data_IF_714866480621
#
_entry.id   IF_714866480621
#
_cell.length_a   1.000
_cell.length_b   1.000
_cell.length_c   1.000
_cell.angle_alpha   90.00
_cell.angle_beta   90.00
_cell.angle_gamma   90.00
#
_symmetry.space_group_name_H-M   'P 1'
#
loop_
_entity.id
_entity.type
_entity.pdbx_description
1 polymer ?
#
# COMPACT_ATOMS: atom_id res chain seq x y z
N UNK A 1 -13.41 -38.57 -25.23
CA UNK A 1 -12.33 -38.66 -24.17
C UNK A 1 -10.98 -38.25 -25.06
N UNK A 2 -10.85 -36.56 -25.22
CA UNK A 2 -9.73 -35.95 -26.48
C UNK A 2 -8.83 -34.63 -26.08
N UNK A 3 -7.66 -35.07 -26.21
CA UNK A 3 -6.99 -33.62 -26.13
C UNK A 3 -7.25 -32.51 -25.58
N UNK A 4 -6.54 -31.76 -24.19
CA UNK A 4 -6.20 -30.93 -23.48
C UNK A 4 -4.89 -31.22 -23.54
N UNK A 5 -3.76 -30.86 -24.79
CA UNK A 5 -2.84 -30.26 -24.54
C UNK A 5 -2.28 -29.07 -25.27
N UNK A 6 -1.95 -28.17 -23.60
CA UNK A 6 -1.20 -27.31 -23.67
C UNK A 6 -1.45 -26.35 -24.66
N UNK A 7 -1.46 -25.16 -24.02
CA UNK A 7 -1.35 -23.54 -24.03
C UNK A 7 -0.79 -23.32 -23.00
N UNK A 8 0.64 -23.47 -23.33
CA UNK A 8 1.31 -22.50 -22.52
C UNK A 8 1.74 -21.44 -22.82
N UNK A 9 1.03 -20.42 -22.05
CA UNK A 9 1.45 -19.08 -21.92
C UNK A 9 2.59 -18.58 -22.11
N UNK A 10 3.29 -17.61 -22.79
CA UNK A 10 3.59 -16.77 -23.59
C UNK A 10 5.31 -16.89 -22.64
N UNK A 11 4.34 -15.89 -21.44
CA UNK A 11 5.55 -15.87 -20.12
C UNK A 11 6.01 -17.67 -19.60
N UNK A 12 5.38 -18.57 -19.37
CA UNK A 12 6.08 -19.44 -19.04
C UNK A 12 6.88 -20.56 -19.92
N UNK A 13 6.61 -20.46 -21.63
CA UNK A 13 7.45 -20.56 -22.74
C UNK A 13 8.89 -19.93 -22.31
N UNK A 14 8.66 -18.37 -22.31
CA UNK A 14 10.06 -18.35 -21.55
C UNK A 14 10.49 -17.95 -20.61
N UNK A 15 9.99 -18.18 -19.78
CA UNK A 15 10.45 -18.41 -18.01
C UNK A 15 11.32 -19.84 -18.28
N UNK A 16 10.54 -21.09 -19.06
CA UNK A 16 11.30 -22.35 -19.52
C UNK A 16 12.40 -22.27 -20.55
N UNK A 17 12.32 -21.12 -21.31
CA UNK A 17 13.40 -20.59 -22.27
C UNK A 17 14.85 -20.56 -21.45
N UNK A 18 14.30 -19.63 -20.29
CA UNK A 18 15.50 -19.12 -19.17
C UNK A 18 16.20 -20.21 -18.84
N UNK A 19 15.26 -20.64 -17.99
CA UNK A 19 15.52 -22.00 -17.89
C UNK A 19 17.00 -23.00 -17.86
N UNK A 20 16.43 -23.17 -19.40
CA UNK A 20 16.92 -23.80 -20.34
C UNK A 20 18.45 -23.31 -20.80
N UNK A 21 18.50 -22.44 -20.57
CA UNK A 21 19.92 -21.38 -21.50
C UNK A 21 21.12 -21.43 -19.97
N UNK A 22 20.06 -21.84 -18.74
CA UNK A 22 21.44 -21.79 -17.58
C UNK A 22 21.35 -23.13 -17.50
N UNK A 23 21.22 -24.18 -17.67
CA UNK A 23 21.29 -25.58 -17.79
C UNK A 23 22.18 -25.75 -19.04
N UNK A 24 21.80 -25.13 -19.96
CA UNK A 24 23.26 -25.02 -21.21
C UNK A 24 24.50 -24.52 -20.59
N UNK A 25 24.76 -23.43 -19.87
CA UNK A 25 25.78 -22.87 -20.03
C UNK A 25 26.33 -24.35 -18.72
N UNK A 26 25.91 -24.05 -17.65
CA UNK A 26 26.35 -25.27 -16.38
C UNK A 26 26.87 -26.07 -17.18
N UNK A 27 26.38 -27.01 -18.18
CA UNK A 27 26.98 -28.29 -19.21
C UNK A 27 28.49 -28.04 -19.97
N UNK A 28 27.99 -26.52 -20.89
CA UNK A 28 29.40 -25.93 -21.19
C UNK A 28 30.55 -25.99 -20.44
N UNK A 29 30.46 -25.28 -19.50
CA UNK A 29 31.49 -24.77 -17.97
C UNK A 29 32.37 -26.60 -17.24
N UNK A 30 31.07 -27.39 -17.39
CA UNK A 30 31.73 -28.61 -16.51
C UNK A 30 31.30 -29.49 -17.59
N UNK A 31 32.01 -29.58 -18.27
CA UNK A 31 31.97 -30.91 -19.34
C UNK A 31 31.95 -32.58 -18.69
N UNK A 32 32.74 -33.09 -17.79
CA UNK A 32 32.81 -33.66 -17.15
C UNK A 32 32.70 -33.73 -15.22
N UNK A 33 31.89 -34.27 -15.10
CA UNK A 33 32.06 -34.16 -13.60
C UNK A 33 31.79 -35.57 -12.93
N UNK A 34 32.51 -35.41 -11.55
CA UNK A 34 31.77 -37.03 -10.98
C UNK A 34 30.65 -36.82 -10.29
N UNK A 35 30.25 -38.14 -9.84
CA UNK A 35 29.08 -37.37 -9.19
C UNK A 35 28.65 -36.76 -8.31
N UNK A 36 30.13 -36.98 -7.39
CA UNK A 36 30.02 -36.06 -5.58
C UNK A 36 29.97 -34.99 -6.55
N UNK A 37 30.68 -34.69 -7.79
CA UNK A 37 31.32 -32.77 -8.19
C UNK A 37 29.92 -32.83 -8.76
N UNK A 38 29.35 -33.59 -9.60
CA UNK A 38 27.94 -32.77 -9.70
C UNK A 38 27.46 -32.51 -8.73
N UNK A 39 26.53 -33.28 -7.99
CA UNK A 39 26.11 -33.11 -6.54
C UNK A 39 26.33 -31.59 -5.71
N UNK A 40 27.77 -31.56 -5.48
CA UNK A 40 28.29 -29.92 -4.86
C UNK A 40 27.95 -29.19 -5.98
N UNK A 41 28.43 -29.06 -7.52
CA UNK A 41 28.05 -28.12 -8.35
C UNK A 41 26.39 -27.56 -8.45
N UNK A 42 25.90 -28.94 -8.60
CA UNK A 42 24.06 -28.49 -8.69
C UNK A 42 23.56 -27.47 -7.11
N UNK A 43 23.93 -28.57 -5.83
CA UNK A 43 23.65 -27.48 -4.61
C UNK A 43 24.66 -26.08 -5.05
N UNK A 44 25.91 -25.88 -5.56
CA UNK A 44 26.66 -24.58 -5.17
C UNK A 44 26.70 -23.68 -6.47
N UNK A 45 26.42 -24.42 -7.57
CA UNK A 45 25.74 -23.30 -9.04
C UNK A 45 24.36 -23.66 -8.90
N UNK A 46 23.39 -24.40 -8.69
CA UNK A 46 22.25 -24.46 -9.33
C UNK A 46 21.29 -24.00 -8.03
N UNK A 47 21.53 -24.17 -6.82
CA UNK A 47 20.74 -23.75 -5.87
C UNK A 47 20.78 -22.05 -5.72
N UNK A 48 22.22 -21.50 -6.32
CA UNK A 48 22.15 -19.55 -6.65
C UNK A 48 20.70 -19.46 -7.78
N UNK A 49 20.25 -20.61 -8.50
CA UNK A 49 19.66 -20.40 -9.81
C UNK A 49 17.63 -20.66 -9.25
N UNK A 50 17.14 -20.76 -8.44
CA UNK A 50 16.15 -20.57 -7.88
C UNK A 50 15.99 -19.45 -7.57
N UNK A 51 17.16 -18.44 -7.34
CA UNK A 51 16.47 -16.80 -7.33
C UNK A 51 15.16 -16.80 -8.36
N UNK A 52 14.74 -16.16 -8.48
CA UNK A 52 13.79 -15.39 -9.31
C UNK A 52 14.71 -14.48 -10.32
N UNK A 53 15.12 -15.38 -11.93
CA UNK A 53 16.23 -15.12 -12.88
C UNK A 53 16.03 -13.81 -13.04
N UNK A 54 15.37 -12.74 -12.89
CA UNK A 54 15.07 -11.26 -13.18
C UNK A 54 15.13 -10.18 -12.19
N UNK A 55 15.63 -10.72 -10.72
CA UNK A 55 15.73 -10.11 -9.65
C UNK A 55 17.32 -8.66 -10.31
N UNK A 56 16.75 -7.53 -10.54
CA UNK A 56 17.68 -6.54 -11.45
C UNK A 56 17.83 -5.86 -9.79
N UNK A 57 19.33 -6.15 -9.35
CA UNK A 57 19.74 -5.15 -8.46
C UNK A 57 20.27 -3.59 -8.63
N UNK A 58 20.62 -3.77 -10.03
CA UNK A 58 20.87 -1.70 -10.06
C UNK A 58 19.53 -1.37 -10.28
N UNK A 59 18.72 -1.36 -10.64
CA UNK A 59 17.20 -1.09 -10.77
C UNK A 59 17.17 -0.96 -9.62
N UNK A 60 16.65 -2.11 -8.23
CA UNK A 60 16.58 -1.78 -7.07
C UNK A 60 17.43 -0.96 -6.82
N UNK A 61 18.79 -0.50 -6.90
CA UNK A 61 19.47 0.11 -6.40
C UNK A 61 19.12 1.63 -6.58
N UNK A 62 18.26 1.95 -7.88
CA UNK A 62 17.72 3.01 -8.57
C UNK A 62 16.63 3.57 -8.20
N UNK A 63 16.26 2.57 -8.03
CA UNK A 63 14.02 2.91 -6.84
C UNK A 63 14.92 3.31 -5.19
N UNK A 64 15.60 2.56 -4.58
CA UNK A 64 15.86 3.01 -3.27
C UNK A 64 16.58 4.27 -2.88
N UNK A 65 17.30 4.41 -4.00
CA UNK A 65 17.72 6.06 -3.90
C UNK A 65 16.97 7.25 -4.43
N UNK A 66 15.94 6.86 -5.54
CA UNK A 66 14.92 7.60 -5.47
C UNK A 66 14.04 8.10 -4.50
N UNK A 67 13.54 7.45 -3.68
CA UNK A 67 12.61 7.13 -2.51
C UNK A 67 13.62 7.61 -1.48
N UNK A 68 14.76 7.58 -1.21
CA UNK A 68 15.13 8.12 -0.23
C UNK A 68 15.75 9.92 -0.27
N UNK A 69 15.82 10.00 -1.97
CA UNK A 69 15.58 11.26 -2.06
C UNK A 69 14.36 12.14 -2.03
N UNK A 70 13.45 11.55 -2.35
CA UNK A 70 11.95 12.00 -2.11
C UNK A 70 11.57 12.01 -0.56
N UNK A 71 12.08 10.74 -0.13
CA UNK A 71 11.76 11.29 1.81
C UNK A 71 11.46 12.38 2.55
N UNK A 72 12.46 13.38 2.33
CA UNK A 72 12.08 14.86 3.57
C UNK A 72 10.83 15.33 2.55
N UNK A 73 10.40 15.05 1.15
CA UNK A 73 9.17 16.12 0.81
C UNK A 73 7.79 15.18 1.08
N UNK A 74 8.46 13.73 1.47
CA UNK A 74 7.27 12.87 1.82
C UNK A 74 7.20 13.40 3.52
N UNK A 75 7.92 13.63 4.15
CA UNK A 75 8.25 13.63 5.76
C UNK A 75 7.37 15.48 5.54
N UNK A 76 7.61 15.93 4.74
CA UNK A 76 6.99 17.57 4.68
C UNK A 76 5.35 17.27 4.47
N UNK A 77 5.01 16.36 3.92
CA UNK A 77 3.17 16.25 3.09
C UNK A 77 2.76 15.73 4.55
N UNK A 78 3.10 14.94 5.39
CA UNK A 78 2.69 14.43 6.24
C UNK A 78 2.87 14.93 7.53
N UNK A 79 3.62 16.34 7.61
CA UNK A 79 3.30 16.66 8.71
C UNK A 79 2.20 17.83 8.56
N UNK A 80 2.28 18.32 7.05
CA UNK A 80 0.89 18.92 6.74
C UNK A 80 -0.08 18.41 5.73
N UNK A 81 -0.79 17.73 6.58
CA UNK A 81 -2.27 17.19 5.10
C UNK A 81 -2.60 18.35 5.03
N UNK A 82 -3.12 18.05 3.68
CA UNK A 82 -4.47 19.30 3.38
C UNK A 82 -5.78 19.41 4.23
N UNK A 83 -6.20 20.16 4.53
CA UNK A 83 -7.10 20.23 5.62
C UNK A 83 -8.57 20.91 4.93
N UNK A 84 -9.73 20.07 4.77
CA UNK A 84 -10.86 20.98 4.12
C UNK A 84 -11.93 21.04 5.19
N UNK A 85 -12.54 22.56 5.11
CA UNK A 85 -13.61 22.59 6.38
C UNK A 85 -14.49 21.62 6.03
N UNK A 86 -15.04 20.77 6.68
CA UNK A 86 -16.51 20.36 6.21
C UNK A 86 -17.61 20.91 6.91
N UNK A 87 -18.78 21.54 6.26
CA UNK A 87 -19.99 21.69 6.97
C UNK A 87 -21.03 20.44 7.45
N UNK A 88 -21.23 20.58 8.30
CA UNK A 88 -22.20 19.17 8.72
C UNK A 88 -23.09 19.89 9.94
N UNK A 89 -24.39 19.79 9.47
CA UNK A 89 -25.48 20.20 10.25
C UNK A 89 -26.21 19.28 11.90
N UNK A 90 -25.85 20.06 12.68
CA UNK A 90 -26.32 19.18 13.72
C UNK A 90 -27.47 19.31 14.87
N UNK A 91 -27.68 18.88 15.81
CA UNK A 91 -29.20 19.30 16.68
C UNK A 91 -28.51 19.64 17.68
N UNK A 92 -27.82 20.28 18.53
CA UNK A 92 -27.11 20.27 19.94
C UNK A 92 -28.06 21.10 20.37
N UNK A 93 -27.80 20.78 21.86
CA UNK A 93 -28.55 22.05 22.77
C UNK A 93 -28.19 23.02 22.57
N UNK A 94 -29.12 24.13 23.19
CA UNK A 94 -29.28 25.36 23.24
C UNK A 94 -27.98 25.98 23.58
N UNK A 95 -27.41 25.82 24.16
CA UNK A 95 -25.69 25.98 25.26
C UNK A 95 -24.78 25.84 24.08
N UNK A 96 -24.77 24.64 22.92
CA UNK A 96 -23.74 24.34 22.43
C UNK A 96 -23.71 24.97 20.74
N UNK A 97 -24.93 25.61 20.63
CA UNK A 97 -25.53 26.15 19.43
C UNK A 97 -24.41 27.08 19.17
N UNK A 98 -23.41 27.14 18.05
CA UNK A 98 -22.60 28.62 17.37
C UNK A 98 -23.50 29.62 16.47
N UNK A 99 -24.00 28.47 15.82
CA UNK A 99 -24.73 29.35 14.64
C UNK A 99 -26.31 29.34 14.30
N UNK A 100 -27.19 30.33 14.31
CA UNK A 100 -28.25 30.21 14.43
C UNK A 100 -28.53 30.79 13.00
N UNK A 101 -29.25 30.22 12.00
CA UNK A 101 -29.81 30.61 10.76
C UNK A 101 -31.10 30.42 10.25
N UNK A 102 -31.80 31.05 9.05
CA UNK A 102 -33.11 30.52 8.75
C UNK A 102 -33.42 29.36 8.86
N UNK A 103 -32.47 28.12 8.18
CA UNK A 103 -32.66 26.96 8.44
C UNK A 103 -33.04 26.09 9.74
N UNK A 104 -32.06 27.00 10.74
CA UNK A 104 -32.36 26.45 12.50
C UNK A 104 -33.64 26.45 12.57
N UNK A 105 -34.09 27.84 12.26
CA UNK A 105 -35.64 28.62 12.68
C UNK A 105 -36.54 27.49 11.70
N UNK A 106 -36.52 27.41 11.09
CA UNK A 106 -37.14 26.44 10.03
C UNK A 106 -37.28 24.90 10.53
N UNK A 107 -36.04 24.24 11.20
CA UNK A 107 -35.88 22.90 11.51
C UNK A 107 -36.79 23.32 12.89
N UNK A 108 -36.34 24.15 13.35
CA UNK A 108 -37.29 23.90 14.88
C UNK A 108 -38.90 23.94 15.09
N UNK A 109 -39.35 25.28 13.98
CA UNK A 109 -40.85 25.36 13.79
C UNK A 109 -41.26 23.81 13.21
N UNK A 110 -40.39 22.81 12.30
CA UNK A 110 -40.95 21.60 12.26
C UNK A 110 -40.91 20.50 13.30
N UNK A 111 -39.77 20.87 13.87
CA UNK A 111 -39.82 19.68 15.42
C UNK A 111 -39.84 20.71 17.04
N UNK A 112 -40.82 20.46 16.79
CA UNK A 112 -41.98 21.17 18.42
C UNK A 112 -41.20 20.31 19.50
N UNK A 113 -40.71 19.00 19.36
CA UNK A 113 -40.05 18.06 20.29
C UNK A 113 -38.81 18.87 20.93
N UNK A 114 -37.70 19.69 20.26
CA UNK A 114 -37.00 20.49 20.47
C UNK A 114 -37.21 21.54 21.21
N UNK A 115 -38.77 22.03 21.39
CA UNK A 115 -38.82 23.57 22.14
C UNK A 115 -39.11 23.04 23.78
N UNK A 116 -38.85 23.58 24.58
CA UNK A 116 -39.01 23.39 26.12
C UNK A 116 -40.17 23.64 26.51
N UNK A 117 -40.72 25.46 26.26
CA UNK A 117 -41.22 26.03 26.31
C UNK A 117 -41.75 27.04 26.02
N UNK A 118 -42.98 27.37 25.42
CA UNK A 118 -43.82 28.52 24.47
C UNK A 118 -44.67 29.40 25.82
N UNK A 119 -44.22 30.77 25.96
CA UNK A 119 -44.17 31.82 26.72
C UNK A 119 -45.51 32.84 25.93
N UNK A 120 -45.99 33.67 27.04
CA UNK A 120 -46.30 35.06 26.53
C UNK A 120 -45.09 36.05 25.28
N UNK A 121 -43.86 35.23 25.93
CA UNK A 121 -42.91 36.37 25.27
C UNK A 121 -42.19 35.61 23.89
N UNK A 122 -42.48 34.25 23.37
CA UNK A 122 -41.73 33.43 22.82
C UNK A 122 -41.91 32.12 22.94
N UNK A 123 -40.66 31.35 21.97
CA UNK A 123 -40.40 30.03 22.27
C UNK A 123 -39.44 30.13 22.99
N UNK A 124 -39.00 29.09 23.94
CA UNK A 124 -37.95 28.76 24.59
C UNK A 124 -37.31 27.42 23.75
N UNK A 125 -36.49 27.24 23.22
CA UNK A 125 -35.63 26.04 22.24
C UNK A 125 -34.85 25.21 23.58
N UNK A 126 -34.83 23.89 23.35
CA UNK A 126 -34.25 22.87 24.22
C UNK A 126 -33.03 22.99 23.36
N UNK A 127 -32.97 22.78 21.58
CA UNK A 127 -31.97 21.99 20.83
C UNK A 127 -32.69 22.84 19.61
N UNK A 128 -30.97 23.04 18.74
CA UNK A 128 -31.31 23.78 17.75
C UNK A 128 -30.55 23.03 17.10
N UNK A 129 -30.41 23.42 15.99
CA UNK A 129 -29.75 22.96 14.58
C UNK A 129 -28.71 24.07 14.08
N UNK A 130 -27.85 23.38 14.27
CA UNK A 130 -26.51 24.28 14.22
C UNK A 130 -25.08 23.87 13.33
N UNK A 131 -24.56 24.48 12.62
CA UNK A 131 -23.91 23.91 11.90
C UNK A 131 -22.58 24.06 12.44
N UNK A 132 -22.08 22.61 12.27
CA UNK A 132 -20.94 22.25 12.81
C UNK A 132 -19.22 22.40 11.70
N UNK A 133 -18.16 22.87 11.67
CA UNK A 133 -17.22 22.92 11.07
C UNK A 133 -16.28 21.96 11.25
N UNK A 134 -15.96 21.08 10.97
CA UNK A 134 -15.43 19.77 10.60
C UNK A 134 -14.07 19.50 10.30
N UNK A 135 -12.37 19.34 10.63
CA UNK A 135 -11.75 19.27 9.80
C UNK A 135 -12.16 18.18 8.91
N UNK A 136 -12.14 17.68 7.48
CA UNK A 136 -12.04 16.87 6.98
C UNK A 136 -10.18 16.73 6.41
N UNK A 137 -9.79 15.64 6.42
CA UNK A 137 -8.57 15.18 5.66
C UNK A 137 -8.62 13.65 4.52
N UNK A 138 -9.96 14.10 4.53
CA UNK A 138 -10.19 12.16 3.45
C UNK A 138 -10.04 12.94 2.26
N UNK A 139 -9.58 13.87 1.50
CA UNK A 139 -9.97 14.54 0.26
C UNK A 139 -8.87 13.94 -0.19
N UNK A 140 -9.46 13.38 -1.84
CA UNK A 140 -8.67 12.74 -2.67
C UNK A 140 -6.66 12.93 -3.24
N UNK A 141 -6.26 14.28 -2.74
CA UNK A 141 -4.91 14.54 -2.84
C UNK A 141 -4.28 13.53 -1.70
N UNK A 142 -4.83 13.24 -0.25
CA UNK A 142 -4.53 13.43 1.22
C UNK A 142 -4.12 11.30 0.80
N UNK A 143 -5.76 10.76 0.21
CA UNK A 143 -5.58 9.22 0.13
C UNK A 143 -5.00 9.16 -0.77
N UNK A 144 -4.66 9.78 -2.37
CA UNK A 144 -3.77 9.07 -2.86
C UNK A 144 -1.79 9.03 -2.75
N UNK A 145 -1.85 10.27 -1.68
CA UNK A 145 -0.46 10.31 -1.03
C UNK A 145 -0.36 8.85 -0.11
N UNK A 146 -1.55 8.72 0.82
CA UNK A 146 -1.38 7.24 1.74
C UNK A 146 -1.25 5.94 1.09
N UNK A 147 -1.71 6.04 -0.23
CA UNK A 147 -1.63 4.43 -1.04
C UNK A 147 -0.71 4.44 -1.93
N UNK A 148 0.22 6.06 -2.47
CA UNK A 148 1.58 5.81 -2.60
C UNK A 148 2.33 5.14 -1.85
N UNK A 149 2.33 5.89 -0.15
CA UNK A 149 2.71 5.23 0.79
C UNK A 149 3.10 3.62 1.37
N UNK A 150 1.83 3.29 0.93
CA UNK A 150 1.53 1.86 0.87
C UNK A 150 2.09 0.87 0.22
N UNK A 151 2.19 1.71 -0.93
CA UNK A 151 2.70 0.85 -2.32
C UNK A 151 4.56 1.03 -2.17
N UNK A 152 4.66 1.82 -2.11
CA UNK A 152 6.43 2.12 -1.75
C UNK A 152 6.67 1.19 -0.26
N UNK A 153 5.97 0.86 0.26
CA UNK A 153 6.01 -0.01 1.59
C UNK A 153 5.66 -1.31 1.64
N UNK A 154 4.65 -1.92 0.71
CA UNK A 154 4.78 -2.95 -0.25
C UNK A 154 6.02 -3.67 -0.72
N UNK A 155 6.36 -2.52 -2.09
CA UNK A 155 7.77 -2.69 -2.42
C UNK A 155 8.55 -2.93 -1.43
N UNK A 156 9.03 -2.33 -0.42
CA UNK A 156 10.36 -2.68 0.11
C UNK A 156 10.58 -3.76 0.67
N UNK A 157 9.20 -3.93 1.37
CA UNK A 157 8.48 -5.66 2.00
C UNK A 157 9.10 -6.47 1.16
N UNK A 158 8.45 -6.89 0.17
CA UNK A 158 8.74 -7.55 -0.78
C UNK A 158 10.04 -7.59 -0.78
N UNK A 159 10.95 -6.87 -1.22
CA UNK A 159 12.43 -6.76 -1.72
C UNK A 159 13.12 -7.19 -0.78
N UNK A 160 12.92 -6.75 0.26
CA UNK A 160 13.32 -7.06 1.89
C UNK A 160 13.52 -8.88 1.80
N UNK A 161 11.87 -9.47 1.44
CA UNK A 161 12.20 -10.77 2.04
C UNK A 161 13.13 -11.61 0.77
N UNK A 162 12.75 -10.81 -0.61
CA UNK A 162 13.67 -11.74 -1.41
C UNK A 162 15.05 -11.42 -0.98
N UNK A 163 15.68 -10.42 -0.87
CA UNK A 163 17.24 -10.22 -0.34
C UNK A 163 17.40 -11.37 0.72
N UNK A 164 16.77 -10.95 1.73
CA UNK A 164 16.82 -12.22 3.03
C UNK A 164 16.69 -13.44 3.02
N UNK A 165 15.92 -14.06 1.60
CA UNK A 165 16.14 -15.71 1.21
C UNK A 165 17.47 -15.77 0.28
N UNK A 166 17.82 -14.42 0.06
CA UNK A 166 19.26 -14.84 -0.54
C UNK A 166 20.78 -14.80 -0.12
N UNK A 167 20.51 -14.07 0.83
CA UNK A 167 21.16 -14.17 2.59
C UNK A 167 21.21 -15.38 3.23
N UNK A 168 20.55 -15.82 3.53
CA UNK A 168 19.87 -17.30 3.91
C UNK A 168 20.19 -18.37 2.86
N UNK A 169 20.10 -18.68 2.16
CA UNK A 169 20.93 -19.45 1.09
C UNK A 169 22.35 -19.12 0.63
N UNK A 170 22.58 -18.19 0.57
CA UNK A 170 24.36 -17.58 0.79
C UNK A 170 24.87 -18.19 2.20
N UNK A 171 24.54 -18.08 3.57
CA UNK A 171 25.00 -18.62 4.52
C UNK A 171 24.68 -20.30 4.45
N UNK A 172 24.01 -21.04 4.09
CA UNK A 172 23.68 -22.26 3.79
C UNK A 172 24.77 -23.00 2.99
N UNK A 173 25.52 -22.13 1.65
CA UNK A 173 26.73 -22.78 1.00
C UNK A 173 27.65 -22.60 1.54
N UNK A 174 28.04 -22.05 2.70
CA UNK A 174 29.27 -21.57 3.51
C UNK A 174 29.41 -22.77 4.61
N UNK A 175 29.54 -24.36 3.86
CA UNK A 175 29.49 -24.82 4.87
C UNK A 175 30.74 -25.97 4.67
N UNK A 176 32.03 -26.03 5.26
CA UNK A 176 33.41 -26.07 4.97
C UNK A 176 34.15 -26.18 3.42
#
# INVERSE_FOLDING_TARGET
MTNNLNRLTVEEYNRFASLLDDIQNFVKKHQVVSYIEFDYYVVHDMTLFSIEPDFDFEKLEKTIRQIRKSTPAIKRIFSKPIIVLKDTDDVLPVENARVTNQNTLLHLANHGQYVSNITKNGVKPRKLLTRIYEDDYSIYENVIFCNFIDEILSLIKKNRRTLNSLLYASNIMRFN
#
